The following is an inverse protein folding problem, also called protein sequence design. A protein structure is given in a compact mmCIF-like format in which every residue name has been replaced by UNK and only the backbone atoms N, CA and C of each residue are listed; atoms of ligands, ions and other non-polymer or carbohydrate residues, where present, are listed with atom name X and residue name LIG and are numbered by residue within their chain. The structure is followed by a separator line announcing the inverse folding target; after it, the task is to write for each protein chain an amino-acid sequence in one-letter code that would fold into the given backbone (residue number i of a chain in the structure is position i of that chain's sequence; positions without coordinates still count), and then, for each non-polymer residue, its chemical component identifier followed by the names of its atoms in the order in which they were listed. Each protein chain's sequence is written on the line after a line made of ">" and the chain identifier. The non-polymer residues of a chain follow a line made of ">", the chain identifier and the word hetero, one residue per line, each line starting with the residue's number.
data_IF_633280294282
#
_entry.id   IF_633280294282
#
_cell.length_a   1.000
_cell.length_b   1.000
_cell.length_c   1.000
_cell.angle_alpha   90.00
_cell.angle_beta   90.00
_cell.angle_gamma   90.00
#
_symmetry.space_group_name_H-M   'P 1'
#
loop_
_entity.id
_entity.type
_entity.pdbx_description
1 polymer ?
#
# COMPACT_ATOMS: atom_id res chain seq x y z
N UNK A 1 1.06 2.20 -3.99
CA UNK A 1 -0.13 2.96 -3.56
C UNK A 1 -1.50 2.47 -4.40
N UNK A 2 -2.59 2.97 -4.00
CA UNK A 2 -3.87 2.63 -4.79
C UNK A 2 -5.07 3.75 -4.31
N UNK A 3 -5.93 4.19 -5.41
CA UNK A 3 -6.81 5.09 -5.31
C UNK A 3 -7.76 4.68 -4.18
N UNK A 4 -8.29 3.14 -4.24
CA UNK A 4 -9.59 2.33 -3.68
C UNK A 4 -8.99 2.15 -2.22
N UNK A 5 -7.91 1.90 -2.01
CA UNK A 5 -7.16 1.68 -0.45
C UNK A 5 -7.72 0.60 0.17
N UNK A 6 -8.70 -0.58 -0.26
CA UNK A 6 -9.59 -1.61 0.30
C UNK A 6 -9.95 -2.57 -0.50
N UNK A 7 -9.47 -3.83 0.22
CA UNK A 7 -10.01 -4.96 -0.52
C UNK A 7 -11.61 -5.02 -1.18
N UNK A 8 -12.06 -5.19 -1.96
CA UNK A 8 -13.12 -5.33 -2.44
C UNK A 8 -13.57 -7.06 -3.79
N UNK A 9 -14.62 -6.83 -4.10
CA UNK A 9 -15.03 -8.12 -4.77
C UNK A 9 -16.25 -7.83 -5.92
N UNK A 10 -15.62 -7.73 -6.95
CA UNK A 10 -16.50 -7.13 -8.40
C UNK A 10 -15.98 -8.11 -9.46
N UNK A 11 -15.39 -8.38 -10.12
CA UNK A 11 -14.77 -9.33 -11.39
C UNK A 11 -14.89 -11.02 -11.02
N UNK A 12 -14.81 -11.33 -9.67
CA UNK A 12 -15.51 -13.00 -10.06
C UNK A 12 -15.23 -13.18 -8.31
N UNK A 13 -16.54 -14.04 -8.29
CA UNK A 13 -16.91 -14.61 -7.06
C UNK A 13 -16.59 -16.60 -6.58
N UNK A 14 -15.61 -16.65 -7.31
CA UNK A 14 -15.06 -17.58 -6.56
C UNK A 14 -14.32 -17.82 -5.15
N UNK A 15 -14.85 -18.71 -4.72
CA UNK A 15 -14.04 -18.80 -2.84
C UNK A 15 -12.49 -18.59 -3.24
N UNK A 16 -12.42 -17.74 -2.77
CA UNK A 16 -10.23 -17.13 -2.27
C UNK A 16 -10.32 -15.96 -3.30
N UNK A 17 -11.01 -15.67 -4.37
CA UNK A 17 -10.83 -14.34 -5.27
C UNK A 17 -11.52 -12.83 -4.46
N UNK A 18 -10.19 -12.03 -4.22
CA UNK A 18 -10.57 -10.70 -4.39
C UNK A 18 -10.04 -9.93 -5.10
N UNK A 19 -10.72 -8.46 -5.38
CA UNK A 19 -10.22 -7.16 -5.81
C UNK A 19 -9.55 -6.36 -4.96
N UNK A 20 -8.53 -5.71 -5.53
CA UNK A 20 -7.87 -4.71 -4.40
C UNK A 20 -6.89 -4.91 -3.62
N UNK A 21 -6.46 -6.15 -3.73
CA UNK A 21 -4.97 -6.74 -2.89
C UNK A 21 -3.53 -6.42 -3.43
N UNK A 22 -3.70 -6.52 -4.48
CA UNK A 22 -2.55 -6.07 -5.17
C UNK A 22 -2.51 -4.39 -5.42
N UNK A 23 -1.52 -4.12 -4.95
CA UNK A 23 -1.10 -1.63 -5.00
C UNK A 23 -0.06 -1.90 -6.26
N UNK A 24 -0.54 -0.64 -6.64
CA UNK A 24 1.20 -0.11 -7.49
C UNK A 24 2.07 -0.18 -6.66
N UNK A 25 3.30 -0.53 -7.36
CA UNK A 25 5.02 -0.70 -6.51
C UNK A 25 4.90 0.71 -6.75
N UNK A 26 5.59 1.46 -5.37
CA UNK A 26 6.13 2.90 -5.82
C UNK A 26 7.71 2.58 -5.95
N UNK A 27 8.36 2.58 -7.36
CA UNK A 27 9.48 2.25 -7.90
C UNK A 27 10.01 0.71 -7.51
N UNK A 28 11.20 0.58 -7.07
CA UNK A 28 11.53 -0.56 -6.44
C UNK A 28 11.76 -1.12 -4.78
N UNK A 29 11.82 -1.87 -4.32
CA UNK A 29 12.27 -2.42 -3.13
C UNK A 29 13.63 -1.63 -2.41
N UNK A 30 13.54 -1.02 -1.54
CA UNK A 30 14.93 -0.73 -1.15
C UNK A 30 16.09 -1.20 -0.55
N UNK A 31 16.75 -2.51 -1.08
CA UNK A 31 17.54 -3.07 -0.51
C UNK A 31 18.43 -2.23 -0.27
N UNK A 32 19.07 -2.70 0.74
CA UNK A 32 20.30 -2.21 1.58
C UNK A 32 20.05 -0.67 2.01
N UNK A 33 18.86 -0.11 2.60
CA UNK A 33 18.70 1.03 3.45
C UNK A 33 18.92 0.78 4.70
N UNK A 34 19.01 1.97 5.11
CA UNK A 34 20.19 1.34 6.70
C UNK A 34 18.85 2.77 7.52
N UNK A 35 18.68 4.02 6.47
CA UNK A 35 18.27 4.90 6.87
C UNK A 35 16.77 5.34 6.59
N UNK A 36 16.09 5.88 7.78
CA UNK A 36 14.77 5.68 8.02
C UNK A 36 14.39 6.78 7.24
N UNK A 37 14.99 7.77 7.01
CA UNK A 37 14.54 9.28 6.64
C UNK A 37 15.19 9.36 4.90
N UNK A 38 15.43 7.97 4.61
CA UNK A 38 15.14 7.90 3.04
C UNK A 38 13.62 7.20 2.76
N UNK A 39 13.41 6.53 3.76
CA UNK A 39 12.05 5.82 3.31
C UNK A 39 10.89 6.97 3.17
N UNK A 40 11.17 8.05 4.39
CA UNK A 40 10.40 9.42 4.37
C UNK A 40 10.27 10.06 3.25
N UNK A 41 11.62 9.73 2.52
CA UNK A 41 11.75 10.73 1.36
C UNK A 41 10.68 10.67 0.42
N UNK A 42 10.74 9.32 0.39
CA UNK A 42 10.18 8.25 -0.74
C UNK A 42 8.87 8.70 -0.67
N UNK A 43 8.07 8.48 0.69
CA UNK A 43 6.58 8.61 0.78
C UNK A 43 6.61 10.20 0.76
N UNK A 44 6.64 11.12 0.95
CA UNK A 44 6.58 12.11 0.59
C UNK A 44 6.70 12.53 -0.60
N UNK A 45 7.51 12.24 -1.68
CA UNK A 45 7.81 11.86 -3.09
C UNK A 45 6.28 11.51 -3.77
N UNK A 46 5.99 10.13 -3.28
CA UNK A 46 4.53 9.32 -3.55
C UNK A 46 3.38 9.93 -3.33
N UNK A 47 3.48 10.58 -2.27
CA UNK A 47 2.37 11.77 -2.14
C UNK A 47 2.42 12.69 -2.86
N UNK A 48 3.13 13.12 -3.05
CA UNK A 48 2.93 14.80 -3.92
C UNK A 48 2.67 14.14 -5.43
N UNK A 49 3.19 13.20 -5.72
CA UNK A 49 2.61 12.13 -7.10
C UNK A 49 1.34 12.02 -7.02
N UNK A 50 1.22 11.75 -6.15
CA UNK A 50 -0.22 10.91 -6.15
C UNK A 50 -1.00 11.15 -4.74
N UNK A 51 -1.62 12.38 -4.47
CA UNK A 51 -2.27 13.01 -3.55
C UNK A 51 -3.30 12.81 -3.09
N UNK A 52 -3.94 11.78 -4.14
CA UNK A 52 -5.22 11.15 -3.75
C UNK A 52 -5.46 9.74 -4.06
N UNK A 53 -4.52 9.04 -3.43
CA UNK A 53 -4.37 7.88 -3.53
C UNK A 53 -3.67 7.19 -1.88
N UNK A 54 -3.79 6.63 -1.53
CA UNK A 54 -3.72 5.60 -0.32
C UNK A 54 -1.67 4.85 -0.38
N UNK A 55 -1.06 4.97 0.47
CA UNK A 55 0.45 4.87 0.30
C UNK A 55 0.72 3.68 1.96
N UNK A 56 1.05 2.28 1.29
CA UNK A 56 0.79 2.35 2.53
C UNK A 56 2.24 1.55 2.29
N UNK A 57 3.29 1.53 3.72
CA UNK A 57 4.12 0.52 3.45
C UNK A 57 4.31 -0.51 4.58
N UNK A 58 4.98 -1.49 3.77
CA UNK A 58 5.62 -2.76 3.33
C UNK A 58 7.02 -3.44 3.78
N UNK A 59 7.21 -4.15 4.85
CA UNK A 59 8.35 -4.30 5.05
C UNK A 59 8.25 -6.40 4.61
N UNK A 60 8.88 -6.80 4.13
CA UNK A 60 9.58 -7.98 3.71
C UNK A 60 11.16 -8.72 4.14
N UNK A 61 10.41 -9.71 4.83
CA UNK A 61 11.58 -10.88 5.15
C UNK A 61 11.60 -11.88 3.57
N UNK A 62 13.14 -11.88 2.83
CA UNK A 62 13.22 -12.41 1.50
C UNK A 62 13.62 -13.93 2.19
N UNK A 63 14.01 -14.70 3.58
CA UNK A 63 13.71 -15.86 3.90
C UNK A 63 12.76 -16.33 3.74
N UNK A 64 12.01 -15.81 4.58
CA UNK A 64 10.61 -16.63 4.74
C UNK A 64 9.39 -16.09 3.62
N UNK A 65 9.92 -15.26 2.93
CA UNK A 65 9.47 -14.87 1.29
C UNK A 65 7.87 -14.46 1.72
N UNK A 66 7.83 -13.35 2.77
CA UNK A 66 6.68 -13.36 3.33
C UNK A 66 6.37 -11.29 4.13
N UNK A 67 5.52 -11.10 3.83
CA UNK A 67 5.49 -9.19 4.50
C UNK A 67 5.34 -9.67 5.53
N UNK A 68 5.97 -9.59 6.57
CA UNK A 68 6.45 -9.20 8.19
C UNK A 68 5.62 -7.83 8.93
N UNK A 69 5.31 -6.89 7.62
CA UNK A 69 4.74 -5.64 8.08
C UNK A 69 3.61 -5.08 7.30
N UNK A 70 3.00 -4.44 7.14
CA UNK A 70 2.32 -3.82 6.46
C UNK A 70 1.19 -2.93 7.08
N UNK A 71 1.60 -1.44 6.41
CA UNK A 71 0.63 -0.66 7.39
C UNK A 71 0.85 0.79 6.47
N UNK A 72 -0.70 1.57 6.64
CA UNK A 72 -0.92 2.59 6.09
C UNK A 72 -0.54 3.77 6.19
N UNK A 73 0.33 4.39 5.64
CA UNK A 73 1.38 5.35 6.40
C UNK A 73 0.41 7.09 5.88
N UNK A 74 -0.07 6.96 4.41
CA UNK A 74 -0.80 7.56 3.97
C UNK A 74 -2.55 7.52 3.58
N UNK A 75 -2.93 8.32 4.21
CA UNK A 75 -4.82 7.98 3.33
C UNK A 75 -4.90 9.83 2.93
N UNK A 76 -5.89 9.78 1.68
CA UNK A 76 -6.15 10.61 0.89
C UNK A 76 -7.13 11.43 1.30
N UNK A 77 -7.14 12.95 1.35
CA UNK A 77 -7.99 13.59 2.06
C UNK A 77 -9.66 13.27 1.58
N UNK A 78 -10.54 13.03 2.35
CA UNK A 78 -12.04 12.79 2.10
C UNK A 78 -12.84 11.44 2.11
N UNK A 79 -11.65 10.28 2.02
CA UNK A 79 -11.70 9.07 2.04
C UNK A 79 -12.62 8.41 3.41
N UNK A 80 -13.58 8.99 3.74
CA UNK A 80 -14.21 8.01 4.44
C UNK A 80 -14.03 6.50 4.56
N UNK A 81 -14.04 6.01 5.71
CA UNK A 81 -14.40 4.38 5.56
C UNK A 81 -15.83 4.38 5.28
N UNK A 82 -15.60 3.99 4.40
CA UNK A 82 -16.78 3.52 3.40
C UNK A 82 -17.05 2.17 3.30
N UNK A 83 -17.67 1.59 4.38
CA UNK A 83 -17.39 0.24 5.16
C UNK A 83 -17.46 -0.11 6.69
N UNK A 84 -18.83 0.11 6.87
CA UNK A 84 -19.23 -0.61 8.26
C UNK A 84 -20.92 -0.08 8.66
N UNK A 85 -21.34 -0.88 8.05
CA UNK A 85 -23.10 -1.07 8.50
C UNK A 85 -22.98 -2.70 8.13
#
# INVERSE_FOLDING_TARGET
>A
FSKVGFVYRENHRSPGYYDGRYWTMWKLPMFGCTDATQVLKELEEAKKAYPDAFVRIIGFDNVRQVQLISFIAYKPPGCEESGGN
#
